data_IF_165030121185
#
_entry.id   IF_165030121185
#
_cell.length_a   1.000
_cell.length_b   1.000
_cell.length_c   1.000
_cell.angle_alpha   90.00
_cell.angle_beta   90.00
_cell.angle_gamma   90.00
#
_symmetry.space_group_name_H-M   'P 1'
#
loop_
_entity.id
_entity.type
_entity.pdbx_description
1 polymer ?
#
# COMPACT_ATOMS: atom_id res chain seq x y z
N UNK A 1 35.30 34.64 9.43
CA UNK A 1 35.48 35.52 8.47
C UNK A 1 36.33 35.36 7.53
N UNK A 2 35.92 35.68 6.45
CA UNK A 2 36.59 35.02 5.38
C UNK A 2 37.60 35.86 5.01
N UNK A 3 39.20 34.93 4.87
CA UNK A 3 40.17 35.37 5.13
C UNK A 3 41.21 35.28 3.19
N UNK A 4 42.00 36.51 3.23
CA UNK A 4 42.18 36.30 1.21
C UNK A 4 43.81 36.17 1.64
N UNK A 5 44.49 35.04 1.19
CA UNK A 5 46.04 35.12 0.82
C UNK A 5 46.55 34.73 0.05
N UNK A 6 47.32 35.80 -0.64
CA UNK A 6 47.60 35.55 -2.25
C UNK A 6 48.87 34.00 -2.42
N UNK A 7 48.55 33.45 -4.04
CA UNK A 7 49.34 32.36 -3.87
C UNK A 7 51.01 32.31 -4.24
N UNK A 8 51.06 33.68 -4.25
CA UNK A 8 52.62 33.73 -4.27
C UNK A 8 52.56 35.43 -3.39
N UNK A 9 53.73 35.78 -3.30
CA UNK A 9 54.22 37.37 -3.05
C UNK A 9 54.82 37.55 -4.04
N UNK A 10 54.66 38.90 -4.28
CA UNK A 10 55.13 39.77 -5.41
C UNK A 10 56.14 39.77 -6.07
N UNK A 11 56.99 39.20 -5.09
CA UNK A 11 58.77 38.64 -5.55
C UNK A 11 58.45 37.36 -6.51
N UNK A 12 57.99 36.40 -5.66
CA UNK A 12 57.57 35.04 -6.05
C UNK A 12 56.89 34.87 -7.52
N UNK A 13 55.64 35.55 -7.23
CA UNK A 13 54.86 36.37 -9.04
C UNK A 13 56.08 36.25 -10.03
N UNK A 14 56.86 37.51 -9.53
CA UNK A 14 57.55 38.24 -10.68
C UNK A 14 58.73 37.40 -11.16
N UNK A 15 58.97 36.58 -10.14
CA UNK A 15 60.16 35.23 -10.52
C UNK A 15 59.59 34.18 -11.49
N UNK A 16 58.36 33.87 -11.17
CA UNK A 16 57.65 32.90 -11.94
C UNK A 16 57.36 33.33 -13.09
N UNK A 17 57.02 34.52 -13.42
CA UNK A 17 56.44 35.09 -14.86
C UNK A 17 57.87 35.12 -15.60
N UNK A 18 59.02 35.32 -15.32
CA UNK A 18 60.07 35.68 -15.60
C UNK A 18 60.43 34.35 -16.31
N UNK A 19 60.44 32.83 -15.26
CA UNK A 19 61.06 31.83 -15.82
C UNK A 19 60.46 30.97 -16.78
N UNK A 20 58.49 31.25 -16.65
CA UNK A 20 57.93 30.01 -17.03
C UNK A 20 57.55 30.65 -18.84
N UNK A 21 57.34 31.96 -19.43
CA UNK A 21 56.93 32.96 -20.28
C UNK A 21 55.82 32.10 -20.66
N UNK A 22 55.14 31.27 -20.43
CA UNK A 22 54.16 30.14 -20.89
C UNK A 22 53.26 30.26 -19.58
N UNK A 23 52.26 31.44 -19.47
CA UNK A 23 51.28 31.13 -19.06
C UNK A 23 51.07 31.47 -17.39
N UNK A 24 50.28 32.79 -16.88
CA UNK A 24 50.37 33.01 -15.56
C UNK A 24 49.02 32.19 -14.77
N UNK A 25 49.05 31.60 -13.62
CA UNK A 25 48.21 31.45 -12.68
C UNK A 25 48.20 32.69 -11.57
N UNK A 26 47.52 33.74 -11.36
CA UNK A 26 47.51 34.42 -10.21
C UNK A 26 46.12 34.20 -9.68
N UNK A 27 46.09 34.49 -7.94
CA UNK A 27 44.77 34.44 -7.35
C UNK A 27 45.37 34.13 -6.26
N UNK A 28 44.05 34.20 -5.45
CA UNK A 28 44.00 34.25 -4.15
C UNK A 28 43.54 32.88 -3.56
N UNK A 29 43.87 32.60 -2.53
CA UNK A 29 43.01 31.75 -1.24
C UNK A 29 41.76 32.41 -0.52
N UNK A 30 40.60 31.60 -0.55
CA UNK A 30 39.57 32.49 0.27
C UNK A 30 39.23 31.22 0.97
N UNK A 31 39.90 31.30 2.13
CA UNK A 31 39.22 30.39 3.48
C UNK A 31 37.90 31.26 4.44
N UNK A 32 37.30 30.25 4.62
CA UNK A 32 36.03 30.33 5.47
C UNK A 32 36.18 29.27 6.31
N UNK A 33 36.74 29.98 7.50
CA UNK A 33 36.62 29.21 8.71
C UNK A 33 35.37 28.74 9.24
N UNK A 34 34.14 29.20 8.88
CA UNK A 34 33.09 29.08 9.35
C UNK A 34 32.52 27.23 8.85
N UNK A 35 33.14 27.24 8.13
CA UNK A 35 32.75 25.56 7.27
C UNK A 35 33.62 24.85 6.80
N UNK A 36 34.67 24.89 7.16
CA UNK A 36 36.28 24.44 6.64
C UNK A 36 36.03 24.89 5.29
N UNK A 37 36.07 25.45 4.36
CA UNK A 37 35.78 25.50 2.87
C UNK A 37 37.13 26.59 2.97
N UNK A 38 37.95 26.08 1.31
CA UNK A 38 38.73 26.96 0.91
C UNK A 38 38.33 26.96 -0.85
N UNK A 39 38.04 28.75 -1.10
CA UNK A 39 37.57 28.92 -2.45
C UNK A 39 38.51 29.30 -2.97
N UNK A 40 38.93 29.06 -4.34
CA UNK A 40 39.39 29.86 -5.22
C UNK A 40 39.14 30.80 -5.83
N UNK A 41 39.64 31.76 -6.09
CA UNK A 41 39.32 32.85 -7.06
C UNK A 41 40.83 33.29 -7.71
N UNK A 42 40.74 33.48 -9.52
CA UNK A 42 42.04 33.62 -10.03
C UNK A 42 42.23 33.70 -11.41
N UNK A 43 42.72 34.13 -11.91
CA UNK A 43 42.90 34.35 -13.24
C UNK A 43 44.03 33.08 -14.04
N UNK A 44 43.94 32.11 -14.80
CA UNK A 44 44.70 31.06 -15.43
C UNK A 44 44.89 31.66 -16.87
N UNK A 45 46.11 32.17 -17.29
CA UNK A 45 46.28 32.57 -18.72
C UNK A 45 46.94 31.18 -19.54
N UNK A 46 47.01 30.55 -19.62
CA UNK A 46 47.59 29.25 -20.40
C UNK A 46 46.99 29.05 -21.22
N UNK A 47 47.44 29.25 -22.17
CA UNK A 47 47.68 28.83 -23.36
C UNK A 47 48.58 27.67 -23.57
N UNK A 48 46.78 26.21 -23.41
CA UNK A 48 47.30 25.04 -23.90
C UNK A 48 47.77 25.24 -24.87
N UNK A 49 48.92 25.12 -25.82
CA UNK A 49 48.61 24.38 -27.19
C UNK A 49 48.56 22.71 -26.94
N UNK A 50 47.18 22.42 -27.29
CA UNK A 50 46.65 21.48 -26.87
C UNK A 50 47.83 20.07 -28.26
N UNK A 51 48.79 20.04 -28.15
CA UNK A 51 49.06 18.73 -28.89
C UNK A 51 49.48 17.84 -28.85
N UNK A 52 47.91 17.24 -28.48
CA UNK A 52 47.13 15.87 -28.85
C UNK A 52 45.78 15.76 -29.47
N UNK A 53 45.63 15.25 -30.11
CA UNK A 53 44.04 14.68 -31.17
C UNK A 53 43.25 15.17 -30.24
N UNK A 54 42.57 15.92 -30.06
CA UNK A 54 41.00 15.86 -29.43
C UNK A 54 40.26 14.42 -29.91
N UNK A 55 40.39 13.92 -29.07
CA UNK A 55 39.59 12.55 -29.17
C UNK A 55 38.09 13.07 -28.92
N UNK A 56 36.94 13.02 -30.11
CA UNK A 56 36.20 14.15 -30.63
C UNK A 56 35.00 13.07 -29.74
N UNK A 57 34.91 13.45 -27.95
CA UNK A 57 33.68 13.44 -27.26
C UNK A 57 32.67 14.16 -28.56
N UNK A 58 31.69 13.93 -28.75
CA UNK A 58 30.46 14.26 -29.23
C UNK A 58 30.01 14.80 -28.06
N UNK A 59 30.19 16.36 -27.94
CA UNK A 59 29.59 16.92 -26.22
C UNK A 59 28.79 17.94 -27.51
N UNK A 60 27.14 17.64 -27.70
CA UNK A 60 26.49 18.69 -27.87
C UNK A 60 26.54 19.15 -26.42
N UNK A 61 26.81 20.57 -26.73
CA UNK A 61 26.78 21.80 -25.56
C UNK A 61 25.46 22.13 -26.06
N UNK A 62 24.09 21.84 -24.87
CA UNK A 62 23.12 22.51 -24.30
C UNK A 62 23.35 24.12 -23.68
N UNK A 63 22.62 24.60 -24.32
CA UNK A 63 22.83 26.28 -23.90
C UNK A 63 22.10 26.18 -22.35
N UNK A 64 22.65 27.39 -21.53
CA UNK A 64 21.67 27.11 -20.46
C UNK A 64 20.61 27.12 -19.98
N UNK A 65 19.98 28.09 -20.99
CA UNK A 65 18.88 27.99 -21.51
C UNK A 65 17.58 26.82 -21.90
N UNK A 66 18.20 25.94 -22.37
CA UNK A 66 17.74 24.36 -22.94
C UNK A 66 17.52 23.44 -21.95
N UNK A 67 19.08 23.85 -20.83
CA UNK A 67 19.03 23.22 -19.73
C UNK A 67 17.70 23.43 -18.67
N UNK A 68 17.87 24.76 -18.03
CA UNK A 68 16.84 25.48 -17.39
C UNK A 68 15.14 24.85 -18.20
N UNK A 69 14.77 24.87 -19.38
CA UNK A 69 13.55 24.48 -19.86
C UNK A 69 13.30 23.27 -19.84
N UNK A 70 14.70 22.40 -19.37
CA UNK A 70 14.37 20.74 -19.88
C UNK A 70 14.26 20.81 -17.93
N UNK A 71 15.03 20.99 -17.00
CA UNK A 71 14.91 21.19 -15.80
C UNK A 71 13.32 21.46 -15.26
N UNK A 72 12.63 22.88 -15.51
CA UNK A 72 11.64 23.11 -15.11
C UNK A 72 10.25 22.07 -15.57
N UNK A 73 10.53 21.83 -16.95
CA UNK A 73 9.71 20.38 -17.84
C UNK A 73 9.48 19.19 -16.87
N UNK A 74 10.79 18.85 -16.26
CA UNK A 74 10.68 17.35 -15.56
C UNK A 74 10.46 17.98 -14.14
N UNK A 75 10.85 19.33 -13.11
CA UNK A 75 10.24 19.60 -11.95
C UNK A 75 8.41 19.39 -12.43
N UNK A 76 7.80 20.08 -14.01
CA UNK A 76 6.59 19.98 -13.36
C UNK A 76 6.36 18.66 -13.74
N UNK A 77 6.77 17.27 -14.54
CA UNK A 77 6.37 16.47 -14.71
C UNK A 77 6.35 15.34 -13.03
N UNK A 78 7.52 15.73 -12.04
CA UNK A 78 7.43 15.06 -11.17
C UNK A 78 6.46 15.56 -10.10
N UNK A 79 6.06 16.93 -10.42
CA UNK A 79 5.21 17.30 -9.23
C UNK A 79 3.64 16.84 -9.58
N UNK A 80 3.19 16.52 -10.69
CA UNK A 80 2.06 15.77 -11.39
C UNK A 80 1.94 14.70 -10.58
N UNK A 81 3.17 13.37 -10.48
CA UNK A 81 3.00 12.39 -10.65
C UNK A 81 3.20 12.18 -8.99
N UNK A 82 4.06 13.26 -8.39
CA UNK A 82 3.30 13.14 -6.71
C UNK A 82 2.17 13.59 -6.24
N UNK A 83 1.53 14.54 -7.20
CA UNK A 83 -0.21 14.47 -6.28
C UNK A 83 -0.80 13.44 -7.25
N UNK A 84 -0.70 12.84 -8.36
CA UNK A 84 -0.89 11.65 -8.62
C UNK A 84 -1.11 10.58 -7.67
N UNK A 85 0.06 9.82 -6.92
CA UNK A 85 0.17 9.21 -6.27
C UNK A 85 -0.28 9.50 -4.90
N UNK A 86 -0.02 10.88 -4.38
CA UNK A 86 -0.78 11.20 -3.15
C UNK A 86 -2.38 10.39 -3.25
N UNK A 87 -2.98 11.54 -4.37
CA UNK A 87 -4.36 10.94 -4.48
C UNK A 87 -4.62 9.07 -4.56
N UNK A 88 -4.09 8.35 -5.46
CA UNK A 88 -4.17 6.97 -5.12
C UNK A 88 -3.85 6.33 -4.10
N UNK A 89 -2.82 7.17 -3.03
CA UNK A 89 -2.68 6.80 -1.75
C UNK A 89 -3.86 6.79 -0.70
N UNK A 90 -4.54 7.88 -1.01
CA UNK A 90 -5.82 8.11 -0.56
C UNK A 90 -7.05 7.02 -0.89
N UNK A 91 -6.99 7.16 -1.78
CA UNK A 91 -7.89 5.96 -2.49
C UNK A 91 -7.93 4.68 -1.74
N UNK A 92 -6.62 4.23 -1.69
CA UNK A 92 -6.05 2.84 -1.21
C UNK A 92 -6.72 2.88 -0.06
N UNK A 93 -6.31 3.86 0.72
CA UNK A 93 -6.43 3.55 2.47
C UNK A 93 -7.75 3.76 2.27
N UNK A 94 -9.20 4.32 2.12
CA UNK A 94 -10.15 4.61 1.57
C UNK A 94 -10.78 2.85 1.45
N UNK A 95 -10.11 2.26 0.64
CA UNK A 95 -10.31 0.67 0.10
C UNK A 95 -10.27 -0.12 1.25
N UNK A 96 -9.02 -0.12 1.69
CA UNK A 96 -8.24 -0.66 2.83
C UNK A 96 -9.59 -0.57 4.22
N UNK A 97 -10.04 0.67 4.13
CA UNK A 97 -10.69 0.62 5.66
C UNK A 97 -12.00 0.29 5.25
N UNK A 98 -12.57 0.40 4.25
CA UNK A 98 -14.08 -0.76 3.68
C UNK A 98 -13.97 -2.26 3.73
N UNK A 99 -12.76 -2.77 3.49
CA UNK A 99 -12.74 -4.27 3.29
C UNK A 99 -12.72 -4.30 4.93
N UNK A 100 -12.00 -3.68 5.56
CA UNK A 100 -11.47 -3.90 7.10
C UNK A 100 -12.94 -3.88 8.08
N UNK A 101 -13.89 -3.19 7.78
CA UNK A 101 -15.35 -3.10 8.30
C UNK A 101 -16.21 -4.31 7.45
N UNK A 102 -15.78 -4.44 6.16
CA UNK A 102 -16.73 -5.63 5.61
C UNK A 102 -16.77 -7.09 6.36
N UNK A 103 -15.00 -7.51 6.36
CA UNK A 103 -14.22 -8.44 7.03
C UNK A 103 -15.28 -8.72 8.28
N UNK A 104 -15.45 -7.10 8.89
CA UNK A 104 -16.13 -7.56 10.66
C UNK A 104 -17.33 -7.43 10.36
N UNK A 105 -18.31 -7.14 9.74
CA UNK A 105 -19.69 -7.91 9.32
C UNK A 105 -19.63 -8.81 9.17
N UNK A 106 -19.08 -9.44 7.88
CA UNK A 106 -18.84 -10.95 7.60
C UNK A 106 -18.35 -11.65 8.73
N UNK A 107 -17.77 -11.80 9.52
CA UNK A 107 -17.57 -12.22 10.61
C UNK A 107 -18.37 -12.54 12.27
N UNK A 108 -19.15 -11.21 11.78
CA UNK A 108 -20.41 -11.16 12.90
C UNK A 108 -21.59 -11.92 12.46
N UNK A 109 -22.34 -11.62 11.17
CA UNK A 109 -23.03 -12.32 10.60
C UNK A 109 -22.76 -14.20 10.18
N UNK A 110 -21.44 -14.22 10.36
CA UNK A 110 -21.06 -15.90 9.89
C UNK A 110 -21.68 -16.48 11.66
N UNK A 111 -21.25 -15.45 12.50
CA UNK A 111 -21.49 -16.33 14.03
C UNK A 111 -22.84 -16.22 14.11
N UNK A 112 -23.31 -15.14 14.00
CA UNK A 112 -25.03 -14.87 14.43
C UNK A 112 -25.86 -16.06 13.28
N UNK A 113 -25.20 -16.59 11.57
CA UNK A 113 -25.81 -17.52 11.36
C UNK A 113 -25.81 -18.97 11.72
N UNK A 114 -24.41 -19.73 12.48
CA UNK A 114 -23.97 -20.30 12.74
C UNK A 114 -25.17 -20.42 14.34
N UNK A 115 -25.27 -19.51 15.50
CA UNK A 115 -26.23 -19.75 16.54
C UNK A 115 -27.64 -20.04 15.94
N UNK A 116 -28.18 -19.27 15.26
CA UNK A 116 -29.52 -20.10 14.84
C UNK A 116 -29.89 -21.16 14.21
N UNK A 117 -28.96 -21.59 13.34
CA UNK A 117 -28.26 -22.76 12.72
C UNK A 117 -28.63 -24.03 14.02
N UNK A 118 -27.69 -23.71 14.80
CA UNK A 118 -28.02 -24.64 16.18
C UNK A 118 -29.09 -24.58 17.02
N UNK A 119 -29.63 -23.44 17.00
CA UNK A 119 -31.03 -22.93 18.08
C UNK A 119 -32.07 -23.52 17.07
N UNK A 120 -32.14 -23.39 15.95
CA UNK A 120 -33.23 -24.00 15.17
C UNK A 120 -32.77 -25.90 15.10
N UNK A 121 -32.13 -26.29 14.58
CA UNK A 121 -31.67 -27.58 15.10
C UNK A 121 -32.33 -28.20 16.34
N UNK A 122 -31.81 -27.41 17.51
CA UNK A 122 -32.65 -27.93 18.67
C UNK A 122 -33.91 -27.57 19.07
N UNK A 123 -34.80 -26.84 18.10
CA UNK A 123 -36.31 -26.73 17.95
C UNK A 123 -36.39 -28.07 17.47
N UNK A 124 -36.16 -28.24 16.58
CA UNK A 124 -36.29 -29.19 15.36
C UNK A 124 -36.09 -30.63 15.90
N UNK A 125 -35.25 -30.86 16.85
CA UNK A 125 -35.33 -32.17 17.59
C UNK A 125 -36.67 -32.16 18.66
N UNK A 126 -36.72 -31.54 19.24
CA UNK A 126 -37.99 -31.08 20.26
C UNK A 126 -39.17 -31.41 19.55
N UNK A 127 -39.00 -30.74 18.48
CA UNK A 127 -40.78 -30.72 17.99
C UNK A 127 -40.93 -32.27 17.38
N UNK A 128 -39.62 -32.70 16.72
CA UNK A 128 -39.87 -34.17 16.20
C UNK A 128 -40.08 -35.17 17.31
N UNK A 129 -39.60 -35.24 18.12
CA UNK A 129 -39.81 -35.93 19.85
C UNK A 129 -41.11 -35.71 20.20
N UNK A 130 -41.78 -34.37 20.14
CA UNK A 130 -42.75 -34.21 20.44
C UNK A 130 -43.93 -34.79 19.45
N UNK A 131 -43.82 -34.50 18.11
CA UNK A 131 -44.73 -35.43 17.11
C UNK A 131 -44.62 -37.16 17.22
N UNK A 132 -43.34 -37.53 17.52
CA UNK A 132 -43.00 -39.04 17.39
C UNK A 132 -44.07 -39.74 18.75
N UNK A 133 -43.98 -38.62 19.76
CA UNK A 133 -44.73 -39.12 21.45
C UNK A 133 -45.94 -38.62 20.55
N UNK A 134 -46.66 -37.98 20.39
CA UNK A 134 -48.37 -37.20 20.00
C UNK A 134 -48.63 -38.81 19.12
N UNK A 135 -48.07 -39.32 17.74
CA UNK A 135 -47.89 -40.00 17.11
C UNK A 135 -48.44 -41.13 17.77
N UNK A 136 -47.48 -41.86 18.85
CA UNK A 136 -47.37 -43.37 19.84
C UNK A 136 -48.68 -43.38 20.28
N UNK A 137 -48.90 -42.63 21.25
CA UNK A 137 -50.17 -42.05 21.73
C UNK A 137 -51.83 -41.93 21.34
N UNK A 138 -51.21 -41.96 20.04
CA UNK A 138 -52.58 -41.79 18.72
C UNK A 138 -53.11 -43.13 18.41
N UNK A 139 -51.85 -43.83 18.33
CA UNK A 139 -51.63 -45.38 17.85
C UNK A 139 -51.81 -46.53 19.20
N UNK A 140 -51.52 -46.27 20.43
CA UNK A 140 -52.27 -46.55 21.14
C UNK A 140 -53.43 -46.80 22.01
N UNK A 141 -54.23 -45.57 21.49
CA UNK A 141 -55.99 -44.91 21.53
C UNK A 141 -56.37 -45.49 20.32
N UNK A 142 -56.12 -45.71 19.34
CA UNK A 142 -56.89 -46.87 18.16
C UNK A 142 -56.41 -47.81 18.46
N UNK A 143 -55.31 -48.18 18.94
CA UNK A 143 -55.32 -49.95 19.33
C UNK A 143 -56.27 -50.15 19.99
N UNK A 144 -56.18 -49.52 21.82
CA UNK A 144 -57.42 -50.09 22.44
C UNK A 144 -58.84 -49.66 21.67
N UNK A 145 -59.28 -48.83 20.98
CA UNK A 145 -60.58 -48.61 20.05
C UNK A 145 -60.55 -49.58 19.08
N UNK A 146 -59.97 -50.43 18.60
CA UNK A 146 -60.13 -51.36 18.03
C UNK A 146 -60.27 -52.34 18.77
N UNK A 147 -59.73 -52.89 19.79
CA UNK A 147 -59.67 -54.44 20.80
C UNK A 147 -61.77 -53.96 21.11
N UNK A 148 -61.91 -52.74 21.59
CA UNK A 148 -63.18 -52.69 22.10
C UNK A 148 -63.99 -52.59 20.87
N UNK A 149 -63.92 -52.18 19.44
CA UNK A 149 -64.77 -52.62 18.52
C UNK A 149 -65.24 -54.43 18.46
N UNK A 150 -64.00 -54.76 18.24
CA UNK A 150 -64.01 -56.05 18.16
C UNK A 150 -64.84 -56.90 19.05
N UNK A 151 -64.74 -56.50 20.57
CA UNK A 151 -65.59 -56.95 21.66
C UNK A 151 -67.11 -56.78 21.77
N UNK A 152 -67.70 -55.53 21.09
CA UNK A 152 -69.00 -54.97 20.72
C UNK A 152 -69.43 -55.93 19.79
N UNK A 153 -68.45 -56.52 18.38
CA UNK A 153 -68.53 -56.97 17.39
C UNK A 153 -69.12 -58.49 17.52
N UNK A 154 -68.13 -59.08 18.59
CA UNK A 154 -68.63 -60.70 18.90
C UNK A 154 -69.46 -60.95 19.66
N UNK A 155 -70.46 -59.23 20.71
CA UNK A 155 -71.33 -59.36 21.11
C UNK A 155 -73.03 -59.47 20.49
N UNK A 156 -72.35 -58.57 19.49
CA UNK A 156 -73.34 -58.61 18.42
C UNK A 156 -73.79 -59.68 17.84
N UNK A 157 -72.97 -60.39 17.40
CA UNK A 157 -73.06 -61.82 16.52
C UNK A 157 -73.85 -62.79 17.24
N UNK A 158 -74.28 -62.74 18.63
CA UNK A 158 -74.91 -63.28 19.56
C UNK A 158 -76.41 -63.01 19.96
N UNK A 159 -76.83 -61.64 19.24
CA UNK A 159 -78.16 -60.86 19.33
C UNK A 159 -78.80 -62.01 18.16
N UNK A 160 -79.59 -62.51 18.52
CA UNK A 160 -81.03 -62.85 17.77
C UNK A 160 -81.50 -62.32 16.63
N UNK A 161 -81.65 -62.21 15.82
CA UNK A 161 -82.39 -60.90 14.66
C UNK A 161 -83.40 -61.14 14.88
N UNK A 162 -84.50 -60.04 14.64
CA UNK A 162 -85.73 -59.82 15.13
C UNK A 162 -86.18 -60.60 14.21
N UNK A 163 -87.45 -60.99 14.61
CA UNK A 163 -88.58 -61.81 14.38
C UNK A 163 -89.90 -60.95 13.26
#
# INVERSE_FOLDING_TARGET
>A
MKEKIPFYNEKEFHDMVKKTKKGTFSGWYIINKNNNSVEFSGSFNRQFKLNKPVIPVNTEYVTRKEFNEYKDSNDQRLTKIETELKSQGQRIQVVEDKVDRLTEVVMVQSQQIKTQGEAMNARMDRFESLVLKSLESIGNTLTDFGKRLDVIETRLDKIDPPK
#
